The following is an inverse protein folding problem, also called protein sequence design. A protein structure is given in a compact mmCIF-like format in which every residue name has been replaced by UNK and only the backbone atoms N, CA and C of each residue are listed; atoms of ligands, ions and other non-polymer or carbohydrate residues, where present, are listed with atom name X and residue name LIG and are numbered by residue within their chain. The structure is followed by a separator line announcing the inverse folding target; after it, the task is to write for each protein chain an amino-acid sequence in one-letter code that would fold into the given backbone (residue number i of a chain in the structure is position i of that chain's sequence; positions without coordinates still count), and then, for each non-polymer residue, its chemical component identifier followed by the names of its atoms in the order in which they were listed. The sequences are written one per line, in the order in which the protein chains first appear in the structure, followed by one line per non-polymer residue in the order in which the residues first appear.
data_IF_398183554607
#
_entry.id   IF_398183554607
#
_cell.length_a   1.000
_cell.length_b   1.000
_cell.length_c   1.000
_cell.angle_alpha   90.00
_cell.angle_beta   90.00
_cell.angle_gamma   90.00
#
_symmetry.space_group_name_H-M   'P 1'
#
loop_
_entity.id
_entity.type
_entity.pdbx_description
1 polymer ?
#
# COMPACT_ATOMS: atom_id res chain seq x y z
N UNK A 1 -10.33 3.59 -4.10
CA UNK A 1 -9.90 2.91 -4.65
C UNK A 1 -8.08 2.71 -3.95
N UNK A 2 -7.38 3.41 -3.26
CA UNK A 2 -6.63 3.61 -2.83
C UNK A 2 -6.65 2.70 -1.31
N UNK A 3 -7.95 3.22 -0.74
CA UNK A 3 -8.00 2.36 0.79
C UNK A 3 -8.07 0.98 0.23
N UNK A 4 -9.14 0.52 -0.67
CA UNK A 4 -9.35 -0.82 -0.88
C UNK A 4 -7.88 -1.15 -1.56
N UNK A 5 -7.01 -0.59 -2.30
CA UNK A 5 -5.71 -1.39 -2.57
C UNK A 5 -4.73 -1.95 -1.61
N UNK A 6 -4.74 -0.59 -0.27
CA UNK A 6 -4.08 -0.67 0.79
C UNK A 6 -4.34 -1.46 1.46
N UNK A 7 -5.49 -1.63 1.61
CA UNK A 7 -6.22 -3.16 2.56
C UNK A 7 -5.99 -4.30 2.02
N UNK A 8 -6.06 -4.59 0.62
CA UNK A 8 -5.45 -5.84 0.30
C UNK A 8 -3.54 -6.13 0.41
N UNK A 9 -3.15 -5.16 0.62
CA UNK A 9 -1.47 -5.14 1.01
C UNK A 9 -1.68 -5.59 2.33
N UNK A 10 -2.66 -4.83 3.14
CA UNK A 10 -2.47 -5.10 4.83
C UNK A 10 -2.48 -6.95 4.87
N UNK A 11 -3.60 -7.04 3.85
CA UNK A 11 -4.38 -8.77 4.19
C UNK A 11 -3.28 -9.98 3.23
N UNK A 12 -2.03 -9.21 2.71
CA UNK A 12 -1.35 -10.02 1.84
C UNK A 12 -1.14 -10.61 0.49
N UNK A 13 -2.50 -9.85 -0.47
CA UNK A 13 -3.22 -10.68 -1.36
C UNK A 13 -1.77 -9.95 -2.82
N UNK A 14 -1.29 -8.88 -2.35
CA UNK A 14 -0.80 -7.62 -3.33
C UNK A 14 0.77 -7.51 -2.59
N UNK A 15 1.62 -7.43 -3.40
CA UNK A 15 2.99 -5.96 -2.16
C UNK A 15 2.36 -4.60 -2.73
N UNK A 16 3.16 -3.78 -1.56
CA UNK A 16 2.76 -1.77 -2.16
C UNK A 16 3.44 -1.97 -3.68
N UNK A 17 4.65 -2.77 -3.75
CA UNK A 17 5.16 -2.62 -5.37
C UNK A 17 5.11 -3.14 -5.80
N UNK A 18 4.05 -4.07 -6.24
CA UNK A 18 3.30 -4.59 -7.14
C UNK A 18 2.19 -4.10 -7.61
N UNK A 19 1.47 -3.04 -6.60
CA UNK A 19 0.31 -2.12 -6.97
C UNK A 19 1.06 -1.14 -7.64
N UNK A 20 2.14 -0.31 -6.92
CA UNK A 20 2.51 0.84 -7.19
C UNK A 20 2.97 0.62 -8.32
N UNK A 21 3.66 -0.43 -9.38
CA UNK A 21 4.41 -0.62 -10.12
C UNK A 21 3.31 -0.62 -11.42
N UNK A 22 2.03 -0.93 -11.04
CA UNK A 22 0.95 -0.94 -12.04
C UNK A 22 0.34 0.05 -12.02
N UNK A 23 -0.04 0.99 -10.94
CA UNK A 23 -1.12 2.05 -10.62
C UNK A 23 0.21 2.70 -9.76
N UNK A 24 0.57 3.78 -10.07
CA UNK A 24 1.79 4.31 -9.42
C UNK A 24 0.66 5.78 -8.86
N UNK A 25 -0.78 6.14 -9.74
CA UNK A 25 -1.57 7.14 -9.33
C UNK A 25 -1.84 6.71 -7.88
N UNK A 26 -2.15 5.47 -7.26
CA UNK A 26 -2.67 5.26 -6.29
C UNK A 26 -1.39 5.39 -5.24
N UNK A 27 -0.50 5.61 -5.04
CA UNK A 27 0.48 5.79 -4.43
C UNK A 27 0.43 6.41 -3.13
N UNK A 28 0.02 7.91 -3.56
CA UNK A 28 0.04 8.97 -2.33
C UNK A 28 -1.39 8.58 -1.29
N UNK A 29 -2.57 7.87 -2.08
CA UNK A 29 -3.40 7.65 -1.40
C UNK A 29 -3.25 5.93 -0.60
N UNK A 30 -2.60 5.08 -1.15
CA UNK A 30 -2.02 3.95 -0.20
C UNK A 30 -1.40 4.10 1.06
N UNK A 31 -0.18 5.24 0.70
CA UNK A 31 0.85 5.51 1.83
C UNK A 31 0.13 6.37 3.09
N UNK A 32 -0.95 7.04 2.40
CA UNK A 32 -2.15 8.22 3.35
C UNK A 32 -2.65 6.54 4.01
N UNK A 33 -3.40 5.91 3.50
CA UNK A 33 -4.22 4.62 4.30
C UNK A 33 -2.95 3.94 5.47
N UNK A 34 -2.03 3.17 4.84
CA UNK A 34 -1.13 1.97 5.05
C UNK A 34 -0.68 3.24 6.65
N UNK A 35 -0.73 4.35 6.52
CA UNK A 35 0.19 5.27 7.28
C UNK A 35 -0.97 5.27 8.75
N UNK A 36 -2.09 5.75 8.21
CA UNK A 36 -3.07 5.60 9.35
C UNK A 36 -3.61 4.38 9.97
N UNK A 37 -3.64 3.48 9.43
CA UNK A 37 -3.49 2.14 9.90
C UNK A 37 -2.36 1.55 10.86
N UNK A 38 -1.07 2.46 10.75
CA UNK A 38 -0.46 1.91 11.46
C UNK A 38 1.14 0.77 10.86
N UNK A 39 0.52 0.71 9.79
CA UNK A 39 0.88 -0.15 8.49
C UNK A 39 2.13 0.49 8.03
N UNK A 40 2.77 1.45 8.45
CA UNK A 40 4.05 2.16 7.18
C UNK A 40 4.81 0.86 6.79
N UNK A 41 5.39 -0.39 7.65
CA UNK A 41 6.32 -1.52 7.47
C UNK A 41 6.30 -1.66 6.50
N UNK A 42 4.51 -1.46 5.49
CA UNK A 42 4.07 -2.66 4.08
C UNK A 42 4.26 -1.39 3.01
N UNK A 43 4.94 -0.23 3.42
CA UNK A 43 5.39 1.11 2.36
C UNK A 43 6.93 0.75 1.87
N UNK A 44 7.08 -0.47 0.70
CA UNK A 44 8.20 -0.60 0.42
C UNK A 44 9.65 -1.13 2.03
N UNK A 45 8.63 -2.85 2.33
CA UNK A 45 9.59 -3.57 2.97
C UNK A 45 10.87 -3.12 3.48
N UNK A 46 10.33 -2.37 4.96
CA UNK A 46 11.52 -2.41 6.09
C UNK A 46 13.41 -3.76 5.47
N UNK A 47 13.67 -3.85 4.97
CA UNK A 47 15.19 -4.71 4.37
C UNK A 47 15.57 -3.88 3.64
#
# INVERSE_FOLDING_TARGET
MAAYMGQRIIDGFYTYGFVIGKRPDLQAGIDTYLTDKGRGDLIEGSA
#
